data_IF_240943832462
#
_entry.id   IF_240943832462
#
_cell.length_a   1.000
_cell.length_b   1.000
_cell.length_c   1.000
_cell.angle_alpha   90.00
_cell.angle_beta   90.00
_cell.angle_gamma   90.00
#
_symmetry.space_group_name_H-M   'P 1'
#
loop_
_entity.id
_entity.type
_entity.pdbx_description
1 polymer ?
#
# COMPACT_ATOMS: atom_id res chain seq x y z
N UNK A 1 -73.08 -7.13 2.66
CA UNK A 1 -73.96 -7.66 3.97
C UNK A 1 -73.08 -7.90 4.81
N UNK A 2 -72.81 -7.37 5.70
CA UNK A 2 -71.87 -7.77 7.09
C UNK A 2 -70.83 -7.44 6.99
N UNK A 3 -70.24 -6.27 7.89
CA UNK A 3 -69.05 -5.94 8.76
C UNK A 3 -68.71 -6.76 9.11
N UNK A 4 -67.28 -6.90 9.87
CA UNK A 4 -66.78 -7.70 11.05
C UNK A 4 -65.89 -6.50 11.57
N UNK A 5 -66.12 -6.12 12.84
CA UNK A 5 -65.11 -5.10 13.41
C UNK A 5 -63.97 -5.89 14.52
N UNK A 6 -62.78 -5.10 15.26
CA UNK A 6 -62.30 -5.72 15.96
C UNK A 6 -60.74 -5.03 16.04
N UNK A 7 -60.16 -4.15 16.73
CA UNK A 7 -60.45 -3.59 17.60
C UNK A 7 -59.43 -4.30 18.81
N UNK A 8 -58.20 -3.23 20.07
CA UNK A 8 -57.26 -3.47 20.95
C UNK A 8 -56.01 -3.01 19.89
N UNK A 9 -55.81 -1.65 20.11
CA UNK A 9 -55.38 -1.26 21.68
C UNK A 9 -54.40 -2.39 23.26
N UNK A 10 -53.26 -1.30 23.71
CA UNK A 10 -52.87 -0.51 23.39
C UNK A 10 -51.10 -0.69 23.42
N UNK A 11 -50.14 -0.12 23.15
CA UNK A 11 -49.72 1.03 24.17
C UNK A 11 -48.51 2.03 23.58
N UNK A 12 -48.19 2.95 23.59
CA UNK A 12 -47.39 3.42 24.72
C UNK A 12 -46.01 4.56 23.90
N UNK A 13 -46.43 5.03 23.13
CA UNK A 13 -45.37 6.02 22.51
C UNK A 13 -45.27 7.29 23.34
N UNK A 14 -44.09 7.12 24.47
CA UNK A 14 -44.02 8.18 24.89
C UNK A 14 -42.87 9.46 24.37
N UNK A 15 -43.61 10.41 23.57
CA UNK A 15 -43.07 11.63 23.51
C UNK A 15 -42.07 12.41 24.11
N UNK A 16 -40.53 11.82 24.08
CA UNK A 16 -39.16 12.42 24.49
C UNK A 16 -38.71 12.81 23.54
N UNK A 17 -39.16 14.32 23.04
CA UNK A 17 -37.93 15.51 23.56
C UNK A 17 -36.55 15.79 23.54
N UNK A 18 -36.25 15.25 22.50
CA UNK A 18 -34.35 15.44 22.37
C UNK A 18 -34.15 16.90 22.70
N UNK A 19 -34.06 17.14 23.86
CA UNK A 19 -33.62 18.58 24.41
C UNK A 19 -32.18 18.85 24.03
N UNK A 20 -31.14 20.05 23.30
CA UNK A 20 -30.47 20.31 22.55
C UNK A 20 -30.08 20.75 23.54
N UNK A 21 -28.63 20.78 24.12
CA UNK A 21 -28.03 22.14 25.00
C UNK A 21 -27.31 22.75 23.83
N UNK A 22 -27.77 24.05 23.85
CA UNK A 22 -27.16 25.33 23.48
C UNK A 22 -25.63 25.97 24.44
N UNK A 23 -24.80 25.56 24.14
CA UNK A 23 -24.35 26.65 24.80
C UNK A 23 -22.64 27.22 24.08
N UNK A 24 -22.85 28.69 24.59
CA UNK A 24 -21.95 29.76 23.55
C UNK A 24 -20.58 29.13 23.36
N UNK A 25 -20.08 30.23 22.82
CA UNK A 25 -18.67 30.42 22.07
C UNK A 25 -17.61 31.19 22.72
N UNK A 26 -16.41 31.09 22.90
CA UNK A 26 -15.02 31.27 22.80
C UNK A 26 -14.00 30.88 23.65
N UNK A 27 -12.52 31.21 23.52
CA UNK A 27 -12.21 32.25 23.14
C UNK A 27 -11.13 32.14 21.94
N UNK A 28 -10.73 32.82 21.09
CA UNK A 28 -10.24 33.00 20.32
C UNK A 28 -8.56 32.78 20.62
N UNK A 29 -8.10 32.37 20.39
CA UNK A 29 -6.21 32.49 20.97
C UNK A 29 -5.89 32.76 19.76
N UNK A 30 -5.09 34.34 20.11
CA UNK A 30 -4.17 34.58 18.32
C UNK A 30 -2.82 34.17 18.84
N UNK A 31 -2.36 33.34 17.90
CA UNK A 31 -0.98 32.97 17.58
C UNK A 31 -0.33 34.01 16.59
N UNK A 32 0.00 34.83 17.25
CA UNK A 32 1.19 35.72 16.62
C UNK A 32 2.34 35.20 17.23
N UNK A 33 3.38 34.84 16.29
CA UNK A 33 4.59 33.76 16.83
C UNK A 33 5.71 33.89 16.02
N UNK A 34 6.51 34.99 14.93
CA UNK A 34 7.02 34.62 14.25
C UNK A 34 8.51 34.64 15.36
N UNK A 35 9.24 33.20 15.24
CA UNK A 35 10.84 33.32 16.07
C UNK A 35 11.58 32.63 14.48
N UNK A 36 12.70 33.46 14.48
CA UNK A 36 13.50 33.04 13.55
C UNK A 36 14.56 32.19 14.32
N UNK A 37 15.31 31.08 14.01
CA UNK A 37 16.18 30.22 14.02
C UNK A 37 16.51 29.55 12.68
N UNK A 38 17.20 29.73 12.06
CA UNK A 38 18.68 30.33 11.56
C UNK A 38 19.24 28.88 11.73
N UNK A 39 20.20 28.13 10.41
CA UNK A 39 20.62 26.57 10.52
C UNK A 39 21.64 26.40 10.59
N UNK A 40 22.07 25.09 10.74
CA UNK A 40 23.75 24.73 10.90
C UNK A 40 23.31 23.24 10.00
N UNK A 41 23.58 23.56 8.64
CA UNK A 41 23.93 22.09 7.72
C UNK A 41 25.24 21.67 7.93
N UNK A 42 25.05 20.27 8.43
CA UNK A 42 26.41 19.45 8.90
C UNK A 42 26.85 18.59 7.44
N UNK A 43 27.54 18.65 6.58
CA UNK A 43 28.19 18.17 5.51
C UNK A 43 29.20 17.16 6.08
N UNK A 44 28.49 16.06 5.98
CA UNK A 44 29.40 14.87 6.40
C UNK A 44 29.81 14.13 5.01
N UNK A 45 31.28 14.63 4.68
CA UNK A 45 32.09 14.38 3.50
C UNK A 45 32.26 12.85 3.94
N UNK A 46 31.86 11.83 3.14
CA UNK A 46 32.48 10.19 2.85
C UNK A 46 33.30 10.28 1.95
N UNK A 47 34.63 9.66 2.68
CA UNK A 47 35.26 9.67 1.82
C UNK A 47 35.66 8.17 1.66
N UNK A 48 35.69 7.85 0.22
CA UNK A 48 35.86 6.73 -0.41
C UNK A 48 37.28 5.92 -0.07
N UNK A 49 37.34 4.64 0.61
CA UNK A 49 38.55 4.25 0.55
C UNK A 49 38.27 2.89 0.00
N UNK A 50 38.57 3.12 -1.43
CA UNK A 50 38.55 2.07 -2.26
C UNK A 50 40.08 1.36 -2.65
N UNK A 51 39.97 0.27 -1.90
CA UNK A 51 41.08 -0.73 -2.37
C UNK A 51 40.95 -1.35 -3.51
N UNK A 52 41.67 -1.35 -4.49
CA UNK A 52 42.03 -1.97 -5.39
C UNK A 52 43.43 -2.73 -5.48
N UNK A 53 42.88 -3.92 -5.90
CA UNK A 53 44.05 -5.35 -5.64
C UNK A 53 44.14 -5.74 -7.34
N UNK A 54 45.49 -4.46 -7.65
CA UNK A 54 45.85 -4.98 -9.04
C UNK A 54 46.28 -6.54 -9.31
N UNK A 55 45.63 -7.76 -9.81
CA UNK A 55 46.89 -9.13 -9.76
C UNK A 55 46.76 -8.62 -11.07
N UNK A 56 47.80 -8.15 -11.99
CA UNK A 56 48.11 -8.67 -13.62
C UNK A 56 49.29 -9.93 -12.93
N UNK A 57 48.59 -10.92 -13.74
CA UNK A 57 49.67 -12.19 -14.43
C UNK A 57 49.07 -12.89 -15.77
N UNK A 58 49.30 -13.22 -16.87
CA UNK A 58 49.48 -13.58 -17.91
C UNK A 58 47.99 -14.76 -18.79
N UNK A 59 48.54 -14.25 -19.95
CA UNK A 59 47.52 -15.49 -20.65
C UNK A 59 47.09 -17.03 -21.09
N UNK A 60 46.07 -16.84 -21.38
CA UNK A 60 45.27 -17.30 -22.41
C UNK A 60 46.60 -19.12 -23.31
N UNK A 61 46.05 -19.97 -24.06
CA UNK A 61 44.51 -20.24 -23.67
C UNK A 61 44.47 -21.57 -23.76
N UNK A 62 43.38 -22.69 -23.43
CA UNK A 62 42.54 -23.07 -24.76
C UNK A 62 41.14 -23.79 -23.89
N UNK A 63 40.11 -23.85 -24.54
CA UNK A 63 38.90 -24.72 -24.60
C UNK A 63 37.62 -24.51 -23.69
N UNK A 64 36.54 -24.18 -24.31
CA UNK A 64 35.68 -23.51 -23.99
C UNK A 64 34.96 -24.94 -23.21
N UNK A 65 34.18 -24.80 -21.79
CA UNK A 65 33.27 -25.39 -21.45
C UNK A 65 32.24 -24.11 -20.30
N UNK A 66 31.30 -23.89 -21.14
CA UNK A 66 30.27 -22.97 -20.82
C UNK A 66 29.17 -23.79 -19.52
N UNK A 67 30.37 -24.40 -18.45
CA UNK A 67 29.62 -24.80 -17.38
C UNK A 67 28.62 -23.93 -16.95
N UNK A 68 27.55 -24.17 -17.02
CA UNK A 68 26.55 -23.11 -16.56
C UNK A 68 26.20 -23.50 -15.22
N UNK A 69 27.36 -22.84 -14.35
CA UNK A 69 27.22 -22.24 -12.49
C UNK A 69 25.96 -22.12 -12.56
N UNK A 70 25.00 -22.96 -11.91
CA UNK A 70 23.90 -22.38 -11.31
C UNK A 70 24.23 -21.55 -10.23
N UNK A 71 24.50 -20.21 -10.18
CA UNK A 71 24.57 -19.44 -9.59
C UNK A 71 23.62 -19.30 -7.96
N UNK A 72 22.99 -20.25 -7.13
CA UNK A 72 22.12 -20.33 -6.28
C UNK A 72 22.43 -19.27 -5.88
N UNK A 73 21.08 -18.12 -5.91
CA UNK A 73 21.25 -16.88 -5.62
C UNK A 73 20.46 -17.25 -4.04
N UNK A 74 21.80 -17.20 -3.10
CA UNK A 74 21.39 -17.34 -1.90
C UNK A 74 20.21 -16.13 -1.33
N UNK A 75 19.26 -16.62 -1.40
CA UNK A 75 18.33 -15.29 -0.96
C UNK A 75 18.40 -14.86 0.60
N UNK A 76 19.31 -13.21 0.08
CA UNK A 76 19.47 -12.46 1.21
C UNK A 76 18.19 -12.16 1.57
N UNK A 77 17.75 -13.05 2.58
CA UNK A 77 16.67 -12.36 3.37
C UNK A 77 16.53 -11.48 4.11
N UNK A 78 15.75 -10.01 3.84
CA UNK A 78 15.93 -9.10 4.09
C UNK A 78 15.98 -8.95 5.81
N UNK A 79 16.91 -8.23 6.36
CA UNK A 79 16.66 -8.16 8.16
C UNK A 79 15.19 -7.74 8.40
N UNK A 80 15.05 -9.09 9.66
CA UNK A 80 13.60 -8.72 10.15
C UNK A 80 13.38 -7.14 10.81
N UNK A 81 12.41 -6.75 10.05
CA UNK A 81 11.59 -5.32 10.68
C UNK A 81 10.74 -5.39 12.30
N UNK A 82 10.87 -4.41 12.89
CA UNK A 82 10.52 -4.54 13.99
C UNK A 82 8.76 -4.27 13.96
N UNK A 83 8.31 -4.91 14.84
CA UNK A 83 6.54 -4.77 14.71
C UNK A 83 6.20 -3.57 15.34
N UNK A 84 6.41 -2.46 14.58
CA UNK A 84 6.09 -0.80 15.43
C UNK A 84 5.04 -0.26 14.22
N UNK A 85 4.55 0.47 14.69
CA UNK A 85 3.61 1.59 14.07
C UNK A 85 4.60 2.18 12.95
N UNK A 86 5.36 2.82 13.06
CA UNK A 86 6.51 3.38 12.62
C UNK A 86 6.96 2.43 10.91
N UNK A 87 7.53 1.60 11.05
CA UNK A 87 7.82 0.57 9.96
C UNK A 87 6.87 -0.13 9.27
N UNK A 88 5.37 -0.25 9.96
CA UNK A 88 4.21 -0.47 9.02
C UNK A 88 3.92 0.81 7.90
N UNK A 89 3.76 2.31 8.48
CA UNK A 89 3.88 3.37 7.75
C UNK A 89 4.79 3.68 6.88
N UNK A 90 6.29 3.22 7.03
CA UNK A 90 7.72 3.03 6.14
C UNK A 90 6.88 2.23 4.79
N UNK A 91 6.34 0.88 5.23
CA UNK A 91 5.65 0.17 4.01
C UNK A 91 4.93 0.90 3.57
N UNK A 92 3.33 1.46 3.81
CA UNK A 92 2.89 1.90 3.02
C UNK A 92 2.92 3.10 2.65
N UNK A 93 4.17 3.69 3.30
CA UNK A 93 4.49 4.82 2.08
C UNK A 93 5.51 4.69 0.81
N UNK A 94 6.41 3.89 1.43
CA UNK A 94 7.31 2.81 -0.17
C UNK A 94 6.12 2.58 -1.28
N UNK A 95 4.84 1.75 -0.88
CA UNK A 95 3.91 1.59 -1.57
C UNK A 95 3.08 2.24 -2.94
N UNK A 96 3.07 3.83 -2.01
CA UNK A 96 2.66 4.88 -2.35
C UNK A 96 3.63 5.57 -3.47
N UNK A 97 4.62 5.82 -2.96
CA UNK A 97 5.84 6.13 -3.62
C UNK A 97 6.12 5.49 -4.68
N UNK A 98 6.21 4.15 -4.90
CA UNK A 98 6.68 3.41 -6.04
C UNK A 98 5.67 2.99 -6.74
N UNK A 99 4.41 3.31 -6.08
CA UNK A 99 2.98 3.53 -7.11
C UNK A 99 3.32 4.94 -8.39
N UNK A 100 3.75 6.29 -7.51
CA UNK A 100 3.63 7.78 -8.11
C UNK A 100 4.95 7.23 -9.12
N UNK A 101 6.15 6.31 -8.70
CA UNK A 101 7.35 6.34 -9.84
C UNK A 101 7.20 5.23 -10.90
N UNK A 102 5.75 4.78 -10.56
CA UNK A 102 5.75 3.49 -11.68
C UNK A 102 6.58 2.36 -11.71
N UNK A 103 7.03 2.27 -10.52
CA UNK A 103 7.93 1.03 -10.07
C UNK A 103 6.78 -0.06 -9.64
N UNK A 104 5.92 -0.60 -10.73
CA UNK A 104 5.07 -1.88 -10.22
C UNK A 104 5.75 -3.27 -9.85
N UNK A 105 6.89 -3.00 -10.63
CA UNK A 105 7.80 -4.45 -10.02
C UNK A 105 8.05 -4.33 -8.82
N UNK A 106 9.21 -3.39 -8.19
CA UNK A 106 8.77 -2.60 -6.68
C UNK A 106 7.76 -2.96 -6.41
N UNK A 107 6.67 -2.62 -6.58
CA UNK A 107 5.32 -2.35 -5.94
C UNK A 107 4.70 -4.14 -5.28
N UNK A 108 5.00 -4.62 -6.46
CA UNK A 108 4.81 -6.35 -5.85
C UNK A 108 5.48 -7.20 -5.00
N UNK A 109 7.14 -6.54 -5.22
CA UNK A 109 7.52 -6.90 -3.73
C UNK A 109 7.34 -6.99 -2.40
N UNK A 110 6.08 -5.63 -2.31
CA UNK A 110 5.67 -5.55 -1.16
C UNK A 110 4.61 -6.58 -0.43
N UNK A 111 3.87 -6.73 -1.58
CA UNK A 111 2.67 -7.92 -1.04
C UNK A 111 3.17 -8.81 -0.61
N UNK A 112 1.98 -9.11 0.60
CA UNK A 112 2.14 -10.62 1.12
C UNK A 112 2.30 -11.81 0.13
N UNK A 113 2.77 -12.86 0.86
CA UNK A 113 3.22 -14.37 0.11
C UNK A 113 1.51 -14.77 -0.64
N UNK A 114 0.44 -14.56 -0.31
CA UNK A 114 -0.75 -15.01 -0.81
C UNK A 114 -1.09 -13.95 -1.90
N UNK A 115 -1.05 -12.64 -1.98
CA UNK A 115 -0.89 -12.20 -3.47
C UNK A 115 0.22 -12.23 -4.19
N UNK A 116 1.38 -12.56 -4.11
CA UNK A 116 2.57 -12.81 -4.84
C UNK A 116 2.27 -14.32 -5.16
N UNK A 117 1.68 -15.47 -5.09
CA UNK A 117 0.85 -16.71 -5.01
C UNK A 117 -0.22 -16.55 -6.46
N UNK A 118 -1.28 -15.38 -5.67
CA UNK A 118 -2.24 -15.64 -7.05
C UNK A 118 -1.92 -14.99 -8.09
N UNK A 119 -0.85 -14.11 -8.04
CA UNK A 119 -0.20 -13.17 -9.45
C UNK A 119 1.30 -13.00 -9.26
N UNK A 120 2.35 -13.65 -10.62
CA UNK A 120 3.03 -13.48 -11.33
C UNK A 120 3.68 -12.02 -11.06
N UNK A 121 4.74 -11.56 -10.92
CA UNK A 121 5.18 -10.13 -10.69
C UNK A 121 5.17 -9.51 -12.31
N UNK A 122 5.55 -10.46 -13.19
CA UNK A 122 5.25 -9.92 -14.93
C UNK A 122 3.71 -9.55 -15.04
N UNK A 123 2.49 -10.37 -14.72
CA UNK A 123 1.30 -10.31 -14.62
C UNK A 123 0.71 -8.90 -13.92
N UNK A 124 1.15 -8.97 -12.74
CA UNK A 124 1.05 -7.72 -12.13
C UNK A 124 1.33 -6.29 -12.78
N UNK A 125 2.47 -6.69 -13.12
CA UNK A 125 3.16 -5.33 -13.84
C UNK A 125 2.06 -5.19 -15.17
N UNK A 126 1.85 -6.03 -15.99
CA UNK A 126 1.33 -6.44 -17.21
C UNK A 126 0.28 -5.60 -17.45
N UNK A 127 -0.57 -5.89 -16.13
CA UNK A 127 -1.92 -5.41 -16.23
C UNK A 127 -2.11 -3.88 -15.13
N UNK A 128 -0.97 -4.11 -14.41
CA UNK A 128 -0.65 -2.18 -14.09
C UNK A 128 -0.38 -1.47 -14.98
N UNK A 129 0.46 -1.76 -15.96
CA UNK A 129 0.85 -0.82 -16.80
C UNK A 129 -0.36 -0.67 -17.93
N UNK A 130 -0.84 -2.11 -18.33
CA UNK A 130 -1.88 -1.61 -19.13
C UNK A 130 -3.13 -0.92 -18.96
N UNK A 131 -3.72 -1.03 -17.27
CA UNK A 131 -4.82 -0.59 -17.16
C UNK A 131 -4.75 0.47 -16.00
N UNK A 132 -3.82 1.33 -16.54
CA UNK A 132 -3.23 2.82 -15.79
C UNK A 132 -4.62 4.01 -16.29
N UNK A 133 -5.74 3.83 -15.82
CA UNK A 133 -6.84 4.75 -16.13
C UNK A 133 -6.49 5.90 -15.14
N UNK A 134 -7.09 6.81 -15.53
CA UNK A 134 -6.47 8.63 -14.99
C UNK A 134 -6.89 8.40 -13.77
N UNK A 135 -7.86 7.21 -13.25
CA UNK A 135 -7.71 7.31 -11.58
C UNK A 135 -7.08 6.04 -10.86
N UNK A 136 -6.28 5.28 -11.65
CA UNK A 136 -5.45 4.27 -10.58
C UNK A 136 -4.00 5.73 -10.74
N UNK A 137 -3.71 6.49 -11.80
CA UNK A 137 -3.09 7.82 -11.52
C UNK A 137 -3.04 9.10 -10.67
N UNK A 138 -4.27 8.45 -9.76
CA UNK A 138 -4.03 9.93 -8.64
C UNK A 138 -3.08 9.65 -7.63
N UNK A 139 -2.54 10.71 -7.74
CA UNK A 139 -1.95 10.97 -6.03
C UNK A 139 -2.78 10.68 -4.68
N UNK A 140 -2.17 9.21 -4.40
CA UNK A 140 -2.47 8.61 -3.36
C UNK A 140 -1.45 9.15 -1.83
N UNK A 141 -2.05 9.42 -0.95
CA UNK A 141 -1.23 9.35 0.26
C UNK A 141 -1.52 8.34 1.52
N UNK A 142 -0.59 8.35 2.48
CA UNK A 142 -0.61 7.48 4.08
C UNK A 142 -1.27 8.32 4.47
N UNK A 143 -2.83 8.59 5.17
CA UNK A 143 -2.72 9.38 6.09
C UNK A 143 -3.01 9.26 7.45
N UNK A 144 -2.72 7.72 7.38
CA UNK A 144 -1.65 7.39 8.75
C UNK A 144 -2.26 6.31 8.90
N UNK A 145 -1.40 4.88 10.15
CA UNK A 145 -1.89 3.55 9.95
C UNK A 145 -1.96 3.74 11.36
N UNK A 146 -2.65 2.37 11.89
CA UNK A 146 -3.06 1.99 13.38
C UNK A 146 -2.68 0.38 13.34
N UNK A 147 -2.17 0.01 14.06
CA UNK A 147 -1.61 -1.50 14.98
C UNK A 147 -2.98 -2.09 15.14
N UNK A 148 -2.84 -3.55 14.78
CA UNK A 148 -4.62 -4.00 14.53
C UNK A 148 -4.38 -5.71 15.49
N UNK A 149 -3.45 -5.75 16.44
CA UNK A 149 -2.40 -7.15 17.05
C UNK A 149 -1.24 -6.66 16.95
N UNK A 150 -0.33 -7.98 17.25
CA UNK A 150 1.02 -7.92 16.73
C UNK A 150 1.56 -8.44 15.78
N UNK A 151 0.73 -8.55 14.30
CA UNK A 151 0.76 -9.01 13.51
C UNK A 151 -0.08 -8.14 11.99
N UNK A 152 -0.26 -7.66 12.05
CA UNK A 152 -1.28 -6.52 11.98
C UNK A 152 -1.30 -4.95 11.64
N UNK A 153 -1.64 -4.55 10.73
CA UNK A 153 -1.91 -2.85 10.81
C UNK A 153 -2.63 -3.16 9.47
N UNK A 154 -3.71 -1.98 9.83
CA UNK A 154 -3.96 -1.12 8.80
C UNK A 154 -3.87 0.56 8.53
N UNK A 155 -3.63 0.58 7.27
CA UNK A 155 -3.83 1.50 6.71
C UNK A 155 -4.54 2.73 6.27
N UNK A 156 -4.70 4.15 6.58
CA UNK A 156 -5.88 4.85 5.46
C UNK A 156 -5.06 5.81 4.33
N UNK A 157 -5.22 5.27 3.47
CA UNK A 157 -4.70 5.90 2.07
C UNK A 157 -5.74 6.80 1.58
N UNK A 158 -5.48 7.84 0.94
CA UNK A 158 -6.24 8.76 0.64
C UNK A 158 -6.15 9.18 -0.70
N UNK A 159 -7.21 8.69 -1.54
CA UNK A 159 -6.90 9.92 -3.33
C UNK A 159 -7.84 10.37 -3.71
N UNK A 160 -7.77 11.32 -4.34
CA UNK A 160 -9.28 12.72 -4.42
C UNK A 160 -10.02 12.86 -3.12
N UNK A 161 -10.02 12.53 -2.03
CA UNK A 161 -10.81 13.03 -1.02
C UNK A 161 -11.58 11.19 -0.14
N UNK A 162 -11.16 10.31 -0.70
CA UNK A 162 -11.67 9.22 -1.06
C UNK A 162 -10.42 8.28 -0.06
N UNK A 163 -11.13 7.80 1.17
CA UNK A 163 -10.56 6.99 1.93
C UNK A 163 -10.52 5.65 1.98
N UNK A 164 -9.31 5.00 1.56
CA UNK A 164 -9.37 3.43 1.22
C UNK A 164 -8.52 3.02 2.54
N UNK A 165 -9.15 2.10 3.14
CA UNK A 165 -8.51 0.88 4.04
C UNK A 165 -7.24 0.47 3.35
N UNK A 166 -6.27 -0.14 4.01
CA UNK A 166 -5.15 -1.03 3.60
C UNK A 166 -4.85 -2.27 4.60
N UNK A 167 -4.99 -3.29 4.80
CA UNK A 167 -4.24 -3.90 5.34
C UNK A 167 -3.03 -4.61 5.16
N UNK A 168 -1.92 -4.47 6.57
CA UNK A 168 -0.81 -4.81 6.42
C UNK A 168 -0.63 -6.07 7.13
N UNK A 169 0.06 -7.39 6.82
CA UNK A 169 0.68 -8.55 7.69
C UNK A 169 1.91 -8.76 7.85
N UNK A 170 2.06 -9.02 9.04
CA UNK A 170 3.78 -9.39 9.26
C UNK A 170 4.49 -10.48 9.12
N UNK A 171 4.72 -11.14 7.73
CA UNK A 171 4.97 -12.30 7.44
C UNK A 171 6.46 -12.52 6.92
N UNK A 172 7.20 -13.31 7.07
CA UNK A 172 8.59 -13.86 7.57
C UNK A 172 9.58 -12.93 7.62
N UNK A 173 9.74 -12.17 8.48
CA UNK A 173 9.83 -11.24 9.05
C UNK A 173 9.81 -9.28 8.68
N UNK A 174 9.00 -9.36 7.23
CA UNK A 174 8.76 -8.17 7.37
C UNK A 174 7.21 -7.58 7.46
N UNK A 175 6.68 -6.17 7.43
CA UNK A 175 5.39 -6.19 6.86
C UNK A 175 5.42 -5.62 5.65
N UNK A 176 4.33 -5.96 5.11
CA UNK A 176 3.93 -6.30 3.95
C UNK A 176 2.10 -6.09 3.61
N UNK A 177 2.19 -5.67 2.44
CA UNK A 177 0.51 -5.36 2.05
C UNK A 177 0.26 -6.37 1.79
N UNK A 178 -1.33 -6.97 2.67
CA UNK A 178 -2.58 -7.86 2.09
C UNK A 178 -3.02 -7.05 1.44
N UNK A 179 -4.15 -7.74 0.61
CA UNK A 179 -4.53 -7.59 -1.15
C UNK A 179 -4.97 -5.99 -0.63
N UNK A 180 -4.98 -4.87 -1.59
CA UNK A 180 -5.71 -3.46 -0.95
C UNK A 180 -7.00 -3.79 -0.78
N UNK A 181 -8.04 -3.11 -0.41
CA UNK A 181 -9.72 -3.45 -0.57
C UNK A 181 -10.60 -2.68 -1.56
N UNK A 182 -9.96 -2.55 -3.03
CA UNK A 182 -10.77 -2.86 -3.81
C UNK A 182 -10.90 -4.24 -4.06
N UNK A 183 -12.28 -4.81 -4.00
CA UNK A 183 -12.82 -6.34 -4.14
C UNK A 183 -12.04 -6.94 -5.42
N UNK A 184 -12.07 -6.43 -6.81
CA UNK A 184 -12.23 -6.92 -7.66
C UNK A 184 -10.60 -7.40 -7.91
N UNK A 185 -9.45 -6.34 -7.53
CA UNK A 185 -8.64 -7.19 -7.73
C UNK A 185 -7.82 -8.77 -6.47
N UNK A 186 -8.59 -9.61 -5.43
CA UNK A 186 -9.03 -10.01 -5.00
C UNK A 186 -9.71 -11.01 -5.85
N UNK A 187 -10.51 -11.03 -6.47
CA UNK A 187 -11.42 -11.76 -6.99
C UNK A 187 -10.55 -12.22 -8.35
N UNK A 188 -9.99 -11.51 -8.86
CA UNK A 188 -9.13 -11.62 -10.40
C UNK A 188 -7.87 -12.81 -9.77
N UNK A 189 -7.50 -13.15 -8.58
CA UNK A 189 -6.56 -13.60 -8.10
C UNK A 189 -6.59 -14.98 -8.52
N UNK A 190 -5.78 -15.18 -9.51
CA UNK A 190 -5.04 -16.75 -10.04
C UNK A 190 -5.94 -16.73 -11.53
N UNK A 191 -6.73 -15.44 -12.22
CA UNK A 191 -7.66 -15.73 -13.73
C UNK A 191 -6.15 -15.49 -14.47
N UNK A 192 -6.64 -16.06 -15.57
CA UNK A 192 -5.34 -15.29 -16.74
C UNK A 192 -5.44 -13.88 -16.80
N UNK A 193 -4.16 -13.52 -17.04
CA UNK A 193 -3.80 -12.10 -17.30
C UNK A 193 -4.62 -10.88 -18.47
N UNK A 194 -5.08 -12.15 -19.37
CA UNK A 194 -5.83 -11.36 -20.53
C UNK A 194 -7.21 -11.04 -20.24
N UNK A 195 -7.74 -11.91 -18.97
CA UNK A 195 -9.21 -12.08 -19.04
C UNK A 195 -8.81 -10.85 -17.90
N UNK A 196 -8.61 -10.75 -16.61
CA UNK A 196 -8.32 -9.53 -15.90
C UNK A 196 -7.87 -7.77 -16.78
N UNK A 197 -7.57 -7.79 -18.01
CA UNK A 197 -7.40 -6.64 -18.18
C UNK A 197 -8.89 -6.36 -19.05
N UNK A 198 -9.88 -7.59 -19.78
CA UNK A 198 -10.71 -7.07 -20.74
C UNK A 198 -11.71 -7.07 -19.70
N UNK A 199 -11.35 -7.89 -18.31
CA UNK A 199 -12.97 -7.35 -17.40
C UNK A 199 -12.54 -5.81 -17.04
N UNK A 200 -11.53 -5.25 -16.45
CA UNK A 200 -11.18 -3.97 -16.22
C UNK A 200 -11.38 -2.74 -17.52
N UNK A 201 -11.61 -3.61 -18.12
CA UNK A 201 -12.12 -2.50 -19.95
C UNK A 201 -13.63 -2.34 -19.97
N UNK A 202 -13.98 -3.76 -19.40
CA UNK A 202 -15.50 -3.12 -19.76
C UNK A 202 -16.15 -2.00 -18.49
N UNK A 203 -15.24 -2.43 -17.07
CA UNK A 203 -15.83 -1.68 -15.82
C UNK A 203 -15.39 -0.38 -16.13
N UNK A 204 -14.30 -0.01 -17.13
CA UNK A 204 -13.65 1.27 -17.53
C UNK A 204 -12.12 1.67 -16.22
N UNK A 205 -11.56 0.92 -16.10
CA UNK A 205 -10.31 1.19 -14.97
C UNK A 205 -9.16 0.79 -16.03
N UNK A 206 -9.69 0.36 -17.30
CA UNK A 206 -8.35 0.25 -18.07
C UNK A 206 -8.74 1.00 -19.41
N UNK A 207 -8.30 1.96 -20.30
CA UNK A 207 -8.28 2.55 -20.96
C UNK A 207 -8.42 2.13 -22.26
N UNK A 208 -9.91 2.29 -23.02
CA UNK A 208 -10.13 1.62 -24.09
C UNK A 208 -9.09 2.08 -25.43
N UNK A 209 -8.49 1.33 -25.48
CA UNK A 209 -7.40 2.21 -26.99
C UNK A 209 -8.62 1.83 -28.44
#
# INVERSE_FOLDING_TARGET
>A
MSLRTGHGRAEGICRQQIEHPTTAPGPTHSLTGMSRTVAASVLIAFTLTGCGSTVTDSDSPTASSFATSANAATATTAPAQPKTLEAATAVAQEWVDRRAAGDYAGVWLLFSEQVREGISQENYVTVSETCTSSLTKLPSTVNGVRLDGPDKAITRLEAMEFKLPADLVYEGGQWLLLLLPTPEFAEDLGEPVQQMIDERKAEGDCEAQ
#
